data_IF_495913114393
#
_entry.id   IF_495913114393
#
_cell.length_a   1.000
_cell.length_b   1.000
_cell.length_c   1.000
_cell.angle_alpha   90.00
_cell.angle_beta   90.00
_cell.angle_gamma   90.00
#
_symmetry.space_group_name_H-M   'P 1'
#
loop_
_entity.id
_entity.type
_entity.pdbx_description
1 polymer ?
#
# COMPACT_ATOMS: atom_id res chain seq x y z
N UNK A 1 -29.27 30.83 6.87
CA UNK A 1 -28.29 30.41 6.34
C UNK A 1 -27.83 30.68 4.73
N UNK A 2 -29.25 30.65 3.35
CA UNK A 2 -28.79 30.22 2.15
C UNK A 2 -28.10 31.98 1.79
N UNK A 3 -29.10 32.67 2.44
CA UNK A 3 -28.31 34.54 1.81
C UNK A 3 -27.13 34.41 2.37
N UNK A 4 -26.72 34.06 3.78
CA UNK A 4 -24.94 34.21 4.09
C UNK A 4 -24.27 33.19 3.21
N UNK A 5 -24.34 32.33 2.90
CA UNK A 5 -23.98 31.33 2.07
C UNK A 5 -22.96 32.09 0.56
N UNK A 6 -24.27 32.81 0.32
CA UNK A 6 -24.30 33.41 -1.69
C UNK A 6 -23.62 34.53 -1.47
N UNK A 7 -23.48 35.22 -0.15
CA UNK A 7 -22.98 36.34 0.07
C UNK A 7 -21.61 36.01 0.29
N UNK A 8 -21.21 35.13 1.13
CA UNK A 8 -19.86 34.99 1.10
C UNK A 8 -19.43 34.19 -0.46
N UNK A 9 -20.02 33.58 -0.89
CA UNK A 9 -19.58 33.09 -2.50
C UNK A 9 -19.47 34.08 -3.78
N UNK A 10 -19.99 35.49 -3.68
CA UNK A 10 -20.13 36.19 -4.59
C UNK A 10 -18.51 37.29 -4.27
N UNK A 11 -17.71 37.22 -2.79
CA UNK A 11 -16.87 37.87 -3.08
C UNK A 11 -15.85 37.20 -4.02
N UNK A 12 -15.82 35.83 -4.16
CA UNK A 12 -14.78 35.20 -5.03
C UNK A 12 -15.27 35.36 -6.91
N UNK A 13 -16.02 36.36 -7.06
CA UNK A 13 -16.57 36.78 -8.70
C UNK A 13 -16.77 35.99 -9.51
N UNK A 14 -17.45 36.52 -10.77
CA UNK A 14 -18.47 35.82 -11.34
C UNK A 14 -18.61 34.71 -11.43
N UNK A 15 -17.50 33.16 -11.11
CA UNK A 15 -17.71 32.21 -11.15
C UNK A 15 -18.59 31.08 -9.88
N UNK A 16 -19.59 31.78 -9.63
CA UNK A 16 -20.41 31.19 -8.56
C UNK A 16 -21.38 30.13 -9.51
N UNK A 17 -21.22 28.94 -9.17
CA UNK A 17 -22.12 27.85 -9.76
C UNK A 17 -23.44 28.26 -9.66
N UNK A 18 -24.49 28.39 -10.80
CA UNK A 18 -25.76 28.75 -10.93
C UNK A 18 -26.27 27.57 -10.13
N UNK A 19 -27.25 27.84 -8.89
CA UNK A 19 -28.15 27.00 -8.31
C UNK A 19 -28.34 25.91 -9.41
N UNK A 20 -28.02 25.07 -8.92
CA UNK A 20 -28.44 23.50 -9.29
C UNK A 20 -29.97 23.47 -9.45
N UNK A 21 -30.77 23.14 -10.60
CA UNK A 21 -32.03 23.08 -10.92
C UNK A 21 -32.58 21.95 -10.03
N UNK A 22 -33.67 21.73 -9.39
CA UNK A 22 -34.26 20.94 -8.79
C UNK A 22 -33.82 19.64 -9.18
N UNK A 23 -34.30 19.09 -10.70
CA UNK A 23 -34.09 17.86 -11.54
C UNK A 23 -32.63 17.47 -11.10
N UNK A 24 -31.41 18.31 -11.44
CA UNK A 24 -29.71 18.20 -10.91
C UNK A 24 -29.37 17.25 -9.87
N UNK A 25 -30.31 17.98 -8.63
CA UNK A 25 -30.14 17.27 -7.70
C UNK A 25 -30.75 15.97 -7.11
N UNK A 26 -31.74 15.62 -7.42
CA UNK A 26 -32.72 14.42 -7.72
C UNK A 26 -31.86 13.58 -8.63
N UNK A 27 -31.23 14.21 -9.72
CA UNK A 27 -29.92 13.48 -10.72
C UNK A 27 -28.69 12.63 -9.89
N UNK A 28 -28.88 13.60 -9.51
CA UNK A 28 -26.98 13.85 -8.53
C UNK A 28 -26.90 12.60 -7.59
N UNK A 29 -28.58 12.57 -7.00
CA UNK A 29 -28.44 11.30 -5.05
C UNK A 29 -29.06 10.12 -6.28
N UNK A 30 -29.46 9.85 -7.27
CA UNK A 30 -29.81 8.50 -7.56
C UNK A 30 -28.60 8.39 -7.99
N UNK A 31 -27.73 9.05 -9.33
CA UNK A 31 -26.68 8.69 -9.17
C UNK A 31 -25.49 8.60 -8.17
N UNK A 32 -25.54 9.18 -7.35
CA UNK A 32 -25.00 8.43 -5.55
C UNK A 32 -25.45 7.66 -4.97
N UNK A 33 -26.39 7.28 -5.17
CA UNK A 33 -27.07 6.31 -3.82
C UNK A 33 -26.28 4.96 -3.87
N UNK A 34 -26.21 4.07 -5.30
CA UNK A 34 -25.45 2.77 -4.86
C UNK A 34 -24.19 3.14 -4.06
N UNK A 35 -23.64 4.30 -4.53
CA UNK A 35 -22.03 4.31 -3.70
C UNK A 35 -22.55 4.94 -2.05
N UNK A 36 -23.47 5.56 -1.63
CA UNK A 36 -23.58 5.60 -0.33
C UNK A 36 -24.24 4.70 -0.10
N UNK A 37 -25.54 3.79 -0.36
CA UNK A 37 -25.74 2.27 0.05
C UNK A 37 -24.38 1.52 0.16
N UNK A 38 -23.36 1.33 -0.53
CA UNK A 38 -22.86 0.56 -0.59
C UNK A 38 -21.52 1.09 0.67
N UNK A 39 -21.43 2.37 1.03
CA UNK A 39 -20.81 2.98 2.08
C UNK A 39 -21.92 2.56 3.51
N UNK A 40 -23.13 3.07 3.72
CA UNK A 40 -23.49 2.54 4.38
C UNK A 40 -23.67 1.22 5.00
N UNK A 41 -23.77 0.33 4.11
CA UNK A 41 -23.78 -1.15 4.33
C UNK A 41 -22.41 -1.96 4.77
N UNK A 42 -21.36 -1.84 3.72
CA UNK A 42 -20.20 -2.40 3.70
C UNK A 42 -18.94 -1.55 4.76
N UNK A 43 -19.03 -0.50 4.78
CA UNK A 43 -17.73 0.48 5.71
C UNK A 43 -18.90 0.34 7.32
N UNK A 44 -19.80 1.14 7.47
CA UNK A 44 -20.80 1.34 8.76
C UNK A 44 -20.78 0.10 9.04
N UNK A 45 -21.79 -0.76 8.59
CA UNK A 45 -22.40 -1.61 8.88
C UNK A 45 -21.52 -2.70 9.52
N UNK A 46 -21.13 -3.16 8.59
CA UNK A 46 -20.05 -4.33 8.76
C UNK A 46 -19.09 -4.04 9.40
N UNK A 47 -18.19 -2.85 10.08
CA UNK A 47 -17.68 -2.14 10.55
C UNK A 47 -17.94 -1.99 11.93
N UNK A 48 -18.50 -1.40 12.04
CA UNK A 48 -19.63 -1.68 13.48
C UNK A 48 -20.06 -2.85 14.40
N UNK A 49 -20.56 -3.88 13.14
CA UNK A 49 -20.84 -5.39 13.60
C UNK A 49 -19.20 -5.71 14.15
N UNK A 50 -18.09 -5.42 13.20
CA UNK A 50 -16.96 -6.14 13.32
C UNK A 50 -16.43 -5.49 14.80
N UNK A 51 -16.50 -4.59 15.47
CA UNK A 51 -16.60 -3.67 16.51
C UNK A 51 -17.42 -4.22 17.69
N UNK A 52 -18.05 -4.35 17.40
CA UNK A 52 -19.52 -5.06 18.35
C UNK A 52 -18.73 -6.53 19.14
N UNK A 53 -18.35 -7.33 18.09
CA UNK A 53 -18.26 -8.60 17.76
C UNK A 53 -16.32 -8.81 18.67
N UNK A 54 -16.04 -7.83 18.42
CA UNK A 54 -14.52 -7.86 19.13
C UNK A 54 -14.47 -7.56 21.00
N UNK A 55 -16.23 -7.08 21.26
CA UNK A 55 -16.30 -6.63 22.70
C UNK A 55 -17.42 -7.64 22.86
N UNK A 56 -17.69 -8.86 22.36
CA UNK A 56 -18.68 -10.42 22.66
C UNK A 56 -17.95 -11.32 23.10
N UNK A 57 -18.49 -12.11 24.38
CA UNK A 57 -17.81 -13.19 24.75
C UNK A 57 -18.41 -14.23 23.29
N UNK A 58 -17.42 -15.16 22.99
CA UNK A 58 -17.97 -15.91 21.55
C UNK A 58 -18.99 -16.81 22.45
N UNK A 59 -18.75 -17.58 23.46
CA UNK A 59 -19.72 -18.28 24.40
C UNK A 59 -21.10 -17.52 24.75
N UNK A 60 -21.27 -16.68 25.12
CA UNK A 60 -22.56 -15.87 26.17
C UNK A 60 -22.97 -15.29 24.98
N UNK A 61 -22.45 -14.89 24.38
CA UNK A 61 -23.15 -13.39 23.31
C UNK A 61 -22.79 -12.05 24.27
N UNK A 62 -22.68 -12.10 25.48
CA UNK A 62 -22.20 -11.02 26.57
C UNK A 62 -21.08 -10.40 26.20
N UNK A 63 -21.62 -8.62 26.26
CA UNK A 63 -20.26 -7.63 26.50
C UNK A 63 -19.18 -8.24 27.17
N UNK A 64 -18.08 -8.45 27.03
CA UNK A 64 -16.75 -9.17 27.53
C UNK A 64 -15.76 -8.45 26.91
N UNK A 65 -14.54 -8.28 27.43
CA UNK A 65 -13.26 -7.76 27.37
C UNK A 65 -12.41 -9.38 27.38
N UNK A 66 -12.82 -10.33 27.63
CA UNK A 66 -11.84 -11.88 27.16
C UNK A 66 -11.49 -11.81 25.99
N UNK A 67 -11.75 -11.47 24.83
CA UNK A 67 -10.65 -11.74 23.63
C UNK A 67 -9.52 -10.47 23.87
N UNK A 68 -9.77 -9.53 24.25
CA UNK A 68 -8.25 -8.82 24.66
C UNK A 68 -7.35 -9.28 25.49
N UNK A 69 -7.98 -10.21 26.71
CA UNK A 69 -7.68 -10.55 27.49
C UNK A 69 -6.36 -11.53 27.28
N UNK A 70 -7.29 -12.46 26.12
CA UNK A 70 -6.48 -13.35 25.47
C UNK A 70 -5.66 -13.06 24.42
N UNK A 71 -5.82 -11.87 23.68
CA UNK A 71 -4.86 -11.18 22.42
C UNK A 71 -3.09 -10.39 23.34
N UNK A 72 -3.87 -10.22 24.94
CA UNK A 72 -2.62 -9.19 26.13
C UNK A 72 -1.72 -11.03 26.41
N UNK A 73 -2.48 -11.90 26.52
CA UNK A 73 -1.81 -13.21 26.88
C UNK A 73 -0.69 -13.70 25.86
N UNK A 74 -1.34 -14.04 24.38
CA UNK A 74 -1.15 -14.08 23.45
C UNK A 74 0.27 -13.20 23.30
N UNK A 75 0.03 -11.97 23.33
CA UNK A 75 1.13 -11.00 23.29
C UNK A 75 2.16 -11.04 23.93
N UNK A 76 2.50 -11.85 25.30
CA UNK A 76 3.26 -12.17 26.44
C UNK A 76 4.07 -13.02 26.35
N UNK A 77 2.84 -14.43 25.44
CA UNK A 77 3.34 -15.36 24.85
C UNK A 77 4.54 -15.58 23.90
N UNK A 78 5.44 -16.37 24.35
CA UNK A 78 6.51 -16.87 23.12
C UNK A 78 6.45 -17.82 21.89
N UNK A 79 5.51 -18.48 22.66
CA UNK A 79 4.73 -19.64 21.41
C UNK A 79 3.45 -18.90 20.78
N UNK A 80 3.09 -17.71 20.85
CA UNK A 80 2.72 -16.88 19.66
C UNK A 80 2.87 -16.27 18.55
N UNK A 81 2.11 -16.80 17.49
CA UNK A 81 2.16 -16.46 16.36
C UNK A 81 2.15 -14.44 15.67
N UNK A 82 1.19 -14.06 16.86
CA UNK A 82 0.85 -12.58 16.59
C UNK A 82 2.07 -11.67 16.93
N UNK A 83 3.29 -12.22 17.60
CA UNK A 83 4.86 -11.67 17.87
C UNK A 83 5.33 -11.44 16.18
N UNK A 84 5.28 -12.34 15.29
CA UNK A 84 5.70 -12.91 14.03
C UNK A 84 5.36 -12.17 13.38
N UNK A 85 4.18 -12.64 12.90
CA UNK A 85 3.35 -11.46 11.92
C UNK A 85 3.05 -9.97 12.19
N UNK A 86 3.29 -9.63 13.38
CA UNK A 86 3.36 -8.17 13.14
C UNK A 86 5.06 -7.88 12.76
N UNK A 87 5.90 -7.99 13.50
CA UNK A 87 7.40 -8.30 12.50
C UNK A 87 7.16 -7.82 11.53
N UNK A 88 6.60 -8.83 10.99
CA UNK A 88 6.50 -9.32 9.17
C UNK A 88 5.60 -8.29 8.88
N UNK A 89 4.74 -7.79 9.55
CA UNK A 89 3.75 -6.84 9.07
C UNK A 89 4.55 -5.70 8.81
N UNK A 90 5.61 -5.12 9.79
CA UNK A 90 6.20 -4.06 9.69
C UNK A 90 7.44 -4.05 8.78
N UNK A 91 8.13 -5.24 8.42
CA UNK A 91 8.96 -5.57 7.45
C UNK A 91 8.39 -5.26 5.84
N UNK A 92 6.99 -5.64 5.58
CA UNK A 92 5.88 -5.22 4.45
C UNK A 92 5.48 -3.89 4.47
N UNK A 93 5.34 -3.68 5.45
CA UNK A 93 5.08 -1.75 5.24
C UNK A 93 6.40 -1.07 5.35
N UNK A 94 7.33 -1.23 5.79
CA UNK A 94 8.71 -0.43 5.60
C UNK A 94 9.12 -0.79 3.85
N UNK A 95 9.07 -1.73 3.33
CA UNK A 95 9.53 -2.13 1.88
C UNK A 95 8.36 -1.02 1.05
N UNK A 96 6.99 -1.27 1.12
CA UNK A 96 6.00 -0.53 0.74
C UNK A 96 6.18 0.66 1.01
N UNK A 97 6.34 1.04 2.02
CA UNK A 97 5.93 2.31 2.10
C UNK A 97 6.87 3.37 2.21
N UNK A 98 7.67 3.24 2.01
CA UNK A 98 9.67 3.74 2.02
C UNK A 98 10.37 3.30 0.75
N UNK A 99 10.76 1.83 0.84
CA UNK A 99 11.86 1.59 0.05
C UNK A 99 11.25 1.63 -1.22
N UNK A 100 10.01 0.60 -1.75
CA UNK A 100 9.67 1.03 -2.74
C UNK A 100 9.45 2.43 -3.61
N UNK A 101 8.57 3.20 -2.83
CA UNK A 101 8.22 4.33 -3.75
C UNK A 101 9.34 5.31 -4.15
N UNK A 102 10.77 5.50 -3.07
CA UNK A 102 11.94 5.91 -3.28
C UNK A 102 12.66 5.43 -4.38
N UNK A 103 12.54 3.92 -4.82
CA UNK A 103 12.95 3.41 -6.38
C UNK A 103 12.18 3.86 -7.27
N UNK A 104 10.98 3.43 -7.44
CA UNK A 104 9.98 3.74 -8.60
C UNK A 104 10.09 5.07 -8.55
N UNK A 105 10.22 6.14 -7.90
CA UNK A 105 10.82 7.82 -8.16
C UNK A 105 11.73 7.76 -9.03
N UNK A 106 12.84 7.31 -8.86
CA UNK A 106 14.38 7.00 -9.29
C UNK A 106 14.24 6.58 -11.19
N UNK A 107 13.18 5.14 -11.46
CA UNK A 107 13.17 4.82 -12.00
C UNK A 107 11.99 5.40 -12.91
N UNK A 108 11.22 6.48 -11.92
CA UNK A 108 10.15 6.98 -13.37
C UNK A 108 10.70 8.09 -13.61
N UNK A 109 11.76 8.66 -12.78
CA UNK A 109 12.18 9.90 -13.51
C UNK A 109 13.49 9.88 -14.36
N UNK A 110 13.97 8.49 -14.43
CA UNK A 110 14.78 7.58 -15.93
C UNK A 110 14.07 7.55 -17.17
N UNK A 111 13.01 7.03 -16.76
CA UNK A 111 12.19 6.50 -17.50
C UNK A 111 11.33 8.16 -18.37
N UNK A 112 10.92 9.08 -17.62
CA UNK A 112 10.73 10.39 -18.29
C UNK A 112 11.64 10.77 -19.33
N UNK A 113 12.75 11.34 -18.66
CA UNK A 113 14.10 11.82 -19.38
C UNK A 113 14.13 10.41 -20.29
N UNK A 114 13.52 9.45 -20.56
CA UNK A 114 13.71 9.24 -22.12
C UNK A 114 15.56 8.73 -22.90
N UNK A 115 15.80 8.10 -21.50
CA UNK A 115 17.58 8.13 -21.40
C UNK A 115 17.85 6.21 -22.26
N UNK A 116 19.08 5.64 -22.57
CA UNK A 116 19.28 4.85 -23.55
C UNK A 116 17.92 3.50 -23.08
N UNK A 117 17.69 3.04 -24.28
CA UNK A 117 16.51 2.03 -23.57
C UNK A 117 15.29 1.51 -23.02
N UNK A 118 14.64 3.38 -22.68
CA UNK A 118 13.50 3.36 -22.09
C UNK A 118 12.28 2.47 -22.37
N UNK A 119 12.13 2.17 -23.70
CA UNK A 119 11.07 1.70 -24.16
C UNK A 119 11.13 0.25 -23.68
N UNK A 120 12.34 -0.70 -23.67
CA UNK A 120 12.88 -1.68 -23.49
C UNK A 120 12.05 -1.69 -22.12
N UNK A 121 12.92 -1.20 -20.77
CA UNK A 121 12.82 -1.18 -19.58
C UNK A 121 11.06 -0.49 -19.10
N UNK A 122 10.56 -0.05 -19.52
CA UNK A 122 9.29 0.20 -19.63
C UNK A 122 8.37 -0.55 -20.14
N UNK A 123 8.51 -1.48 -21.08
CA UNK A 123 7.89 -2.90 -21.15
C UNK A 123 7.95 -3.94 -20.33
N UNK A 124 9.71 -4.17 -19.69
CA UNK A 124 9.99 -5.09 -18.66
C UNK A 124 9.32 -4.74 -17.58
N UNK A 125 8.84 -3.82 -17.56
CA UNK A 125 8.74 -2.89 -16.15
C UNK A 125 6.74 -3.64 -15.89
N UNK A 126 6.79 -3.41 -17.09
CA UNK A 126 4.55 -3.66 -17.06
C UNK A 126 4.77 -4.86 -17.09
N UNK A 127 5.35 -6.14 -18.29
CA UNK A 127 4.92 -7.58 -18.67
C UNK A 127 4.54 -8.40 -17.22
N UNK A 128 5.28 -7.95 -15.90
CA UNK A 128 4.97 -8.48 -14.69
C UNK A 128 3.31 -8.53 -14.30
N UNK A 129 2.99 -7.48 -14.49
CA UNK A 129 1.52 -6.50 -14.35
C UNK A 129 0.18 -7.40 -14.97
N UNK A 130 0.66 -7.45 -16.65
CA UNK A 130 -0.14 -8.23 -17.51
C UNK A 130 -0.49 -9.66 -16.94
N UNK A 131 0.89 -10.40 -16.81
CA UNK A 131 0.37 -11.69 -16.54
C UNK A 131 -0.41 -11.70 -15.11
N UNK A 132 -0.89 -13.36 -14.70
CA UNK A 132 -1.95 -13.77 -13.55
C UNK A 132 -0.51 -13.45 -12.57
N UNK A 133 -0.78 -12.87 -11.22
CA UNK A 133 0.23 -13.14 -9.95
C UNK A 133 0.37 -14.62 -9.94
N UNK A 134 -0.46 -15.57 -9.93
CA UNK A 134 -0.15 -16.99 -9.13
C UNK A 134 0.86 -17.36 -10.25
N UNK A 135 0.59 -16.98 -11.41
CA UNK A 135 1.66 -17.87 -12.71
C UNK A 135 2.95 -17.15 -12.45
N UNK A 136 3.32 -15.94 -12.17
CA UNK A 136 4.94 -15.27 -11.71
C UNK A 136 5.12 -15.84 -10.61
N UNK A 137 4.63 -16.20 -9.65
CA UNK A 137 4.87 -17.04 -8.09
C UNK A 137 5.15 -17.72 -8.30
N UNK A 138 4.45 -18.64 -9.22
CA UNK A 138 4.51 -20.43 -9.26
C UNK A 138 5.45 -20.02 -9.82
N UNK A 139 6.53 -19.72 -11.06
CA UNK A 139 7.71 -19.61 -12.05
C UNK A 139 8.96 -18.88 -10.86
N UNK A 140 8.91 -17.62 -10.59
CA UNK A 140 9.47 -17.66 -9.26
C UNK A 140 9.73 -18.83 -8.22
N UNK A 141 9.15 -19.38 -8.07
CA UNK A 141 9.13 -20.31 -6.85
C UNK A 141 10.05 -21.79 -7.63
N UNK A 142 9.39 -21.58 -8.71
CA UNK A 142 10.27 -22.95 -9.50
C UNK A 142 11.85 -22.72 -9.78
N UNK A 143 11.95 -20.91 -10.51
CA UNK A 143 13.10 -20.84 -10.43
C UNK A 143 14.53 -21.10 -9.30
N UNK A 144 13.88 -20.57 -8.33
CA UNK A 144 14.78 -20.64 -6.52
C UNK A 144 14.56 -21.54 -6.29
N UNK A 145 14.18 -23.00 -6.77
CA UNK A 145 13.48 -24.05 -5.57
C UNK A 145 15.12 -25.14 -5.73
N UNK A 146 15.24 -25.90 -5.44
CA UNK A 146 16.30 -27.10 -5.14
C UNK A 146 16.67 -27.54 -6.28
N UNK A 147 15.56 -27.93 -6.78
CA UNK A 147 15.79 -28.54 -7.75
C UNK A 147 14.82 -27.51 -9.00
N UNK A 148 15.25 -26.44 -8.92
CA UNK A 148 15.12 -25.38 -10.25
C UNK A 148 16.28 -25.45 -11.20
N UNK A 149 15.94 -23.94 -12.04
CA UNK A 149 17.11 -23.98 -12.99
C UNK A 149 18.31 -22.97 -12.63
N UNK A 150 17.90 -22.53 -11.73
CA UNK A 150 19.07 -21.98 -10.46
C UNK A 150 20.02 -22.59 -10.21
N UNK A 151 19.51 -23.39 -9.30
CA UNK A 151 19.96 -24.23 -8.41
C UNK A 151 21.15 -25.67 -9.30
N UNK A 152 20.69 -25.94 -10.24
CA UNK A 152 21.25 -26.42 -11.71
C UNK A 152 22.76 -25.91 -12.66
N UNK A 153 22.07 -24.35 -12.46
CA UNK A 153 23.50 -23.98 -12.60
C UNK A 153 24.32 -23.12 -11.87
N UNK A 154 24.29 -23.23 -10.63
CA UNK A 154 24.82 -23.23 -9.94
C UNK A 154 25.97 -24.42 -9.45
N UNK A 155 25.35 -25.77 -9.32
CA UNK A 155 25.59 -26.85 -8.88
C UNK A 155 26.34 -27.11 -9.95
N UNK A 156 26.56 -26.74 -11.87
CA UNK A 156 26.63 -26.95 -12.87
C UNK A 156 28.36 -26.14 -12.85
N UNK A 157 28.16 -25.03 -12.08
CA UNK A 157 29.34 -24.27 -11.91
C UNK A 157 29.92 -24.07 -10.44
N UNK A 158 29.98 -25.48 -9.70
CA UNK A 158 30.91 -25.75 -8.64
C UNK A 158 30.91 -25.32 -7.03
N UNK A 159 29.37 -24.54 -7.29
CA UNK A 159 28.87 -23.70 -6.77
C UNK A 159 27.87 -24.50 -5.34
N UNK A 160 27.70 -25.64 -5.76
CA UNK A 160 26.60 -26.75 -5.29
C UNK A 160 25.05 -26.17 -5.18
N UNK A 161 23.98 -26.49 -4.32
CA UNK A 161 22.87 -27.07 -4.62
C UNK A 161 22.20 -25.58 -3.92
N UNK A 162 20.71 -25.27 -4.30
CA UNK A 162 20.70 -24.18 -3.55
C UNK A 162 19.59 -24.95 -2.47
N UNK A 163 19.54 -24.30 -1.50
CA UNK A 163 19.04 -24.67 -0.20
C UNK A 163 16.93 -24.30 -0.24
N UNK A 164 16.40 -25.10 -0.04
CA UNK A 164 14.77 -24.28 0.34
C UNK A 164 14.70 -23.40 0.87
N UNK A 165 14.49 -21.82 0.62
CA UNK A 165 14.70 -20.88 0.94
C UNK A 165 13.70 -20.24 1.74
N UNK A 166 12.38 -21.35 1.36
CA UNK A 166 10.86 -21.28 1.49
C UNK A 166 10.27 -21.72 2.71
N UNK A 167 11.05 -22.86 2.88
CA UNK A 167 10.83 -24.03 4.50
C UNK A 167 11.54 -23.56 5.35
N UNK A 168 12.61 -22.79 5.47
CA UNK A 168 13.26 -21.90 6.40
C UNK A 168 12.82 -20.88 7.08
N UNK A 169 12.28 -21.26 8.17
CA UNK A 169 11.50 -19.66 9.38
C UNK A 169 12.17 -18.46 9.10
N UNK A 170 13.43 -18.78 8.83
CA UNK A 170 14.60 -17.74 8.77
C UNK A 170 15.01 -16.63 7.72
N UNK A 171 14.34 -17.70 6.53
CA UNK A 171 14.72 -16.60 5.35
C UNK A 171 13.32 -16.77 4.68
N UNK A 172 12.17 -17.27 4.80
CA UNK A 172 11.32 -17.52 4.01
C UNK A 172 10.48 -16.32 3.85
N UNK A 173 10.39 -14.98 5.19
CA UNK A 173 10.31 -13.92 4.37
C UNK A 173 11.15 -12.83 3.90
N UNK A 174 12.40 -13.23 3.95
CA UNK A 174 12.80 -12.12 3.01
C UNK A 174 13.17 -12.45 1.88
N UNK A 175 12.88 -14.52 0.97
CA UNK A 175 12.06 -14.25 -0.17
C UNK A 175 11.31 -13.65 -0.32
N UNK A 176 10.32 -14.09 0.01
CA UNK A 176 8.92 -13.30 -0.02
C UNK A 176 9.17 -11.61 -0.57
N UNK A 177 9.64 -11.12 0.38
CA UNK A 177 10.07 -9.69 0.42
C UNK A 177 10.58 -9.26 -0.62
N UNK A 178 11.64 -9.96 -1.01
CA UNK A 178 12.37 -9.53 -2.15
C UNK A 178 11.79 -9.85 -3.93
N UNK A 179 11.13 -11.00 -3.80
CA UNK A 179 9.73 -10.67 -4.54
C UNK A 179 8.72 -9.76 -5.05
N UNK A 180 8.32 -9.77 -3.94
CA UNK A 180 7.51 -8.32 -3.52
C UNK A 180 8.19 -7.16 -4.18
N UNK A 181 9.44 -6.96 -3.59
CA UNK A 181 10.25 -5.62 -4.45
C UNK A 181 10.25 -6.08 -5.58
N UNK A 182 10.70 -6.87 -6.23
CA UNK A 182 11.08 -6.87 -7.58
C UNK A 182 9.45 -6.94 -8.67
N UNK A 183 9.01 -7.35 -8.13
CA UNK A 183 7.56 -7.36 -8.88
C UNK A 183 6.51 -6.18 -8.49
N UNK A 184 6.88 -5.30 -7.82
CA UNK A 184 6.02 -4.13 -7.32
C UNK A 184 6.83 -2.95 -8.17
N UNK A 185 7.89 -3.24 -8.58
CA UNK A 185 8.31 -1.57 -9.29
C UNK A 185 7.75 -0.99 -10.46
N UNK A 186 6.92 -2.04 -10.58
CA UNK A 186 5.92 -1.14 -11.56
C UNK A 186 4.96 -0.37 -11.07
N UNK A 187 4.35 -0.24 -9.73
CA UNK A 187 3.55 0.28 -8.58
C UNK A 187 3.52 1.87 -8.88
N UNK A 188 2.49 2.55 -9.39
CA UNK A 188 2.70 4.01 -9.84
C UNK A 188 3.62 4.74 -10.68
N UNK A 189 4.31 3.61 -11.42
CA UNK A 189 5.14 4.47 -13.03
C UNK A 189 4.40 5.86 -13.41
N UNK A 190 2.91 4.69 -13.68
CA UNK A 190 2.34 5.35 -14.26
C UNK A 190 1.92 7.48 -14.18
N UNK A 191 1.71 7.11 -12.83
CA UNK A 191 1.05 8.61 -11.95
C UNK A 191 2.86 9.52 -11.68
N UNK A 192 3.81 8.83 -11.79
CA UNK A 192 4.97 9.84 -11.37
C UNK A 192 5.01 10.05 -13.10
N UNK A 193 5.43 8.91 -13.67
CA UNK A 193 5.63 10.06 -15.27
C UNK A 193 4.46 11.06 -16.07
N UNK A 194 3.45 10.78 -15.37
CA UNK A 194 1.89 11.65 -15.71
C UNK A 194 2.36 12.77 -14.81
N UNK A 195 3.00 12.88 -13.47
CA UNK A 195 3.06 14.22 -12.17
C UNK A 195 4.36 14.94 -13.73
N UNK A 196 5.70 14.19 -13.90
CA UNK A 196 6.94 14.80 -14.38
C UNK A 196 6.36 16.03 -15.76
N UNK A 197 5.39 14.91 -16.67
CA UNK A 197 5.07 15.51 -17.72
C UNK A 197 4.22 16.73 -17.69
N UNK A 198 3.63 17.46 -16.68
CA UNK A 198 2.74 18.73 -15.89
C UNK A 198 3.93 19.78 -15.75
N UNK A 199 5.52 19.26 -15.65
CA UNK A 199 6.53 20.52 -15.20
C UNK A 199 6.51 20.89 -17.01
N UNK A 200 6.37 22.33 -17.26
CA UNK A 200 7.37 22.91 -18.47
C UNK A 200 8.15 22.46 -18.95
N UNK A 201 8.17 22.75 -19.98
CA UNK A 201 9.73 22.34 -20.46
C UNK A 201 10.74 23.10 -20.61
N UNK A 202 10.00 24.77 -20.71
CA UNK A 202 10.67 25.72 -19.84
C UNK A 202 11.85 25.94 -18.80
N UNK A 203 11.12 25.23 -17.91
CA UNK A 203 11.92 24.84 -16.47
C UNK A 203 13.52 24.03 -16.79
N UNK A 204 13.19 22.80 -17.59
CA UNK A 204 14.49 21.92 -17.78
C UNK A 204 15.26 22.56 -18.68
N UNK A 205 14.46 23.64 -19.93
CA UNK A 205 15.28 23.89 -20.48
C UNK A 205 16.50 25.03 -19.79
N UNK A 206 15.25 25.96 -19.17
CA UNK A 206 16.52 27.00 -18.00
C UNK A 206 17.42 26.60 -17.24
N UNK A 207 17.00 25.52 -16.27
CA UNK A 207 18.17 24.57 -15.84
C UNK A 207 18.88 24.30 -16.06
N UNK A 208 19.51 23.53 -17.73
CA UNK A 208 19.99 23.35 -18.57
C UNK A 208 20.94 24.39 -18.98
N UNK A 209 20.46 25.76 -19.31
CA UNK A 209 21.59 26.76 -19.73
C UNK A 209 21.98 27.10 -18.65
N UNK A 210 21.57 26.96 -17.06
CA UNK A 210 22.48 26.91 -15.93
C UNK A 210 23.31 26.50 -15.67
N UNK A 211 23.23 24.87 -16.03
CA UNK A 211 24.76 24.18 -15.95
C UNK A 211 24.06 23.10 -15.17
N UNK A 212 22.88 22.97 -14.82
CA UNK A 212 22.33 22.15 -13.89
C UNK A 212 22.75 20.45 -14.18
N UNK A 213 23.21 19.84 -13.30
CA UNK A 213 23.32 18.34 -13.57
C UNK A 213 22.00 17.43 -13.48
N UNK A 214 21.67 16.19 -13.98
CA UNK A 214 20.40 15.73 -13.98
C UNK A 214 20.16 15.18 -12.48
N UNK A 215 20.89 14.92 -11.58
CA UNK A 215 20.69 14.32 -10.20
C UNK A 215 20.09 15.81 -9.59
N UNK A 216 20.76 17.45 -10.02
CA UNK A 216 20.68 18.87 -9.04
C UNK A 216 19.34 18.57 -9.54
N UNK A 217 19.28 18.47 -11.33
CA UNK A 217 17.30 18.68 -11.63
C UNK A 217 17.01 18.55 -10.92
N UNK A 218 16.96 16.74 -10.35
CA UNK A 218 16.02 16.09 -10.16
C UNK A 218 15.67 16.55 -8.26
N UNK A 219 16.82 16.40 -7.72
CA UNK A 219 16.73 17.19 -6.49
C UNK A 219 16.22 18.68 -6.03
N UNK A 220 16.79 19.63 -6.98
CA UNK A 220 16.43 21.11 -6.78
C UNK A 220 15.45 21.41 -7.22
N UNK A 221 15.20 20.63 -9.02
CA UNK A 221 13.91 21.64 -9.71
C UNK A 221 12.56 20.41 -9.19
N UNK A 222 12.85 19.38 -9.68
CA UNK A 222 11.81 18.61 -9.63
C UNK A 222 10.89 18.03 -8.87
N UNK A 223 11.92 17.52 -7.57
CA UNK A 223 10.98 17.11 -6.44
C UNK A 223 10.49 17.96 -5.53
N UNK A 224 10.97 19.20 -5.50
CA UNK A 224 10.13 20.31 -4.85
C UNK A 224 8.69 20.55 -5.65
N UNK A 225 8.26 20.53 -7.10
CA UNK A 225 7.34 20.87 -8.00
C UNK A 225 6.33 20.00 -7.75
N UNK A 226 6.81 18.47 -7.55
CA UNK A 226 5.99 17.58 -7.70
C UNK A 226 5.82 16.82 -6.01
N UNK A 227 6.02 17.93 -5.11
CA UNK A 227 6.03 17.58 -3.35
C UNK A 227 4.33 16.79 -2.89
N UNK A 228 3.20 17.99 -3.59
CA UNK A 228 1.77 17.45 -3.41
C UNK A 228 1.88 15.78 -4.08
N UNK A 229 2.60 15.52 -5.19
CA UNK A 229 2.26 14.26 -5.50
C UNK A 229 3.06 13.08 -4.33
N UNK A 230 4.22 13.46 -4.06
CA UNK A 230 5.12 12.89 -2.99
C UNK A 230 4.08 12.53 -1.82
N UNK A 231 4.11 13.73 -1.28
CA UNK A 231 2.97 13.70 -0.33
C UNK A 231 1.50 12.97 -0.47
N UNK A 232 1.18 12.33 -1.39
CA UNK A 232 -0.02 11.95 -1.81
C UNK A 232 0.13 10.16 -1.53
N UNK A 233 1.00 10.01 -2.62
CA UNK A 233 1.81 8.57 -2.43
C UNK A 233 1.92 8.42 -1.43
N UNK A 234 2.78 8.81 -0.31
CA UNK A 234 3.11 9.02 0.67
C UNK A 234 2.56 8.11 1.57
N UNK A 235 1.69 8.99 1.71
CA UNK A 235 0.40 8.95 2.92
C UNK A 235 -0.81 7.51 2.53
N UNK A 236 -0.85 7.30 0.91
CA UNK A 236 -1.51 5.86 0.44
C UNK A 236 -0.12 5.08 0.87
N UNK A 237 0.86 5.26 0.95
CA UNK A 237 1.88 4.14 1.12
C UNK A 237 1.70 4.00 2.45
N UNK A 238 1.62 4.50 3.43
CA UNK A 238 1.11 4.67 4.81
C UNK A 238 -0.25 4.05 5.40
N UNK A 239 -1.14 3.78 4.78
CA UNK A 239 -2.35 2.73 5.25
C UNK A 239 -1.80 1.79 4.54
N UNK A 240 -1.19 1.27 3.65
CA UNK A 240 -0.53 0.07 3.08
C UNK A 240 -0.38 -0.81 4.89
N UNK A 241 0.45 -0.46 5.99
CA UNK A 241 0.33 -1.04 7.03
C UNK A 241 -0.79 -2.52 7.40
N UNK A 242 -2.46 -1.58 7.55
CA UNK A 242 -3.58 -2.10 7.33
C UNK A 242 -3.84 -3.17 6.68
N UNK A 243 -3.44 -3.40 5.31
CA UNK A 243 -2.99 -4.02 3.91
C UNK A 243 -2.37 -5.30 3.74
N UNK A 244 -1.24 -5.01 4.61
CA UNK A 244 0.14 -5.43 4.13
C UNK A 244 0.03 -7.05 4.38
N UNK A 245 -0.38 -7.87 3.56
CA UNK A 245 -0.86 -9.18 3.24
C UNK A 245 0.21 -9.88 2.43
N UNK A 246 1.20 -8.87 1.18
CA UNK A 246 2.41 -10.04 0.28
C UNK A 246 1.41 -11.09 -0.11
N UNK A 247 2.37 -12.23 -1.57
CA UNK A 247 1.71 -12.81 -1.54
C UNK A 247 2.04 -14.27 -1.18
N UNK A 248 1.78 -14.41 0.45
CA UNK A 248 2.08 -15.31 1.26
C UNK A 248 1.05 -16.36 1.36
N UNK A 249 -0.13 -15.79 0.74
CA UNK A 249 -0.94 -17.19 0.34
C UNK A 249 -0.77 -17.69 -0.59
N UNK A 250 0.37 -17.96 -1.56
CA UNK A 250 0.35 -18.76 -2.69
C UNK A 250 2.42 -19.41 -2.74
N UNK A 251 2.90 -18.47 -1.27
CA UNK A 251 4.07 -18.66 -1.30
C UNK A 251 3.95 -19.97 -0.24
N UNK A 252 3.54 -19.84 0.61
CA UNK A 252 3.89 -20.37 2.13
C UNK A 252 2.74 -20.83 2.86
N UNK A 253 1.52 -19.84 2.82
CA UNK A 253 -0.14 -20.63 2.92
C UNK A 253 -0.14 -20.03 4.73
N UNK A 254 1.23 -18.94 4.99
CA UNK A 254 1.75 -18.76 6.37
C UNK A 254 2.32 -19.56 7.15
N UNK A 255 2.71 -20.90 6.39
CA UNK A 255 3.84 -21.50 7.46
C UNK A 255 5.61 -21.04 7.27
N UNK A 256 5.97 -21.59 8.23
CA UNK A 256 7.59 -20.95 8.49
C UNK A 256 7.83 -19.28 8.70
N UNK A 257 6.77 -19.11 9.68
CA UNK A 257 6.74 -17.55 10.26
C UNK A 257 6.54 -16.55 9.27
N UNK A 258 5.98 -16.93 7.98
CA UNK A 258 5.40 -15.66 7.06
C UNK A 258 4.15 -14.72 7.31
N UNK A 259 3.69 -14.96 8.72
CA UNK A 259 2.13 -14.27 8.67
C UNK A 259 2.23 -12.72 8.92
N UNK A 260 1.73 -12.26 8.47
CA UNK A 260 1.49 -10.92 8.44
C UNK A 260 -0.01 -10.99 9.30
N UNK A 261 -0.22 -9.37 10.21
CA UNK A 261 -1.04 -9.45 11.51
C UNK A 261 -2.51 -9.84 10.08
N UNK A 262 -2.49 -8.85 8.48
CA UNK A 262 -3.73 -9.05 8.20
C UNK A 262 -4.04 -10.64 7.15
N UNK A 263 -3.00 -11.30 6.98
CA UNK A 263 -2.80 -12.15 6.42
C UNK A 263 -3.23 -13.32 7.14
N UNK A 264 -2.59 -13.10 8.74
CA UNK A 264 -3.37 -13.99 9.78
C UNK A 264 -4.79 -13.87 10.10
N UNK A 265 -5.43 -12.81 9.99
CA UNK A 265 -6.71 -12.57 10.54
C UNK A 265 -7.27 -12.84 9.41
N UNK A 266 -7.36 -13.18 8.03
CA UNK A 266 -7.69 -13.87 6.62
C UNK A 266 -8.00 -15.18 7.06
N UNK A 267 -6.65 -15.91 7.77
CA UNK A 267 -6.71 -17.70 8.13
C UNK A 267 -7.73 -17.79 8.61
N UNK A 268 -7.53 -16.84 10.14
CA UNK A 268 -8.57 -16.97 11.53
C UNK A 268 -9.97 -17.01 11.16
N UNK A 269 -10.51 -15.95 10.19
CA UNK A 269 -11.45 -15.90 9.90
C UNK A 269 -11.84 -16.92 9.07
N UNK A 270 -11.25 -17.51 8.04
CA UNK A 270 -11.71 -18.24 7.35
C UNK A 270 -11.75 -19.98 7.66
N UNK A 271 -11.05 -20.10 8.66
CA UNK A 271 -11.09 -21.57 9.45
C UNK A 271 -11.13 -21.56 10.91
N UNK A 272 -11.50 -20.54 11.55
CA UNK A 272 -12.78 -20.33 12.59
C UNK A 272 -14.13 -20.42 12.23
N UNK A 273 -14.60 -20.68 12.80
CA UNK A 273 -16.11 -20.38 13.08
C UNK A 273 -16.52 -19.14 14.17
N UNK A 274 -15.75 -18.40 14.95
CA UNK A 274 -15.84 -17.48 15.56
C UNK A 274 -14.58 -16.28 15.26
N UNK A 275 -15.78 -15.52 14.83
CA UNK A 275 -15.11 -13.93 14.27
C UNK A 275 -14.46 -12.74 15.84
N UNK A 276 -14.78 -12.97 16.81
CA UNK A 276 -14.60 -12.20 17.92
C UNK A 276 -12.97 -12.24 18.00
N UNK A 277 -12.31 -12.78 18.53
CA UNK A 277 -10.99 -12.95 18.52
C UNK A 277 -10.38 -12.51 17.40
N UNK A 278 -10.74 -12.39 16.07
CA UNK A 278 -9.76 -11.45 15.35
C UNK A 278 -10.03 -10.27 14.84
N UNK A 279 -11.78 -10.20 15.43
CA UNK A 279 -11.97 -8.94 15.41
C UNK A 279 -11.79 -7.56 16.49
N UNK A 280 -11.00 -8.62 17.47
CA UNK A 280 -10.38 -7.84 18.90
C UNK A 280 -9.26 -7.65 18.44
N UNK A 281 -8.14 -8.55 17.82
CA UNK A 281 -7.34 -8.58 17.22
C UNK A 281 -6.99 -6.80 15.87
N UNK A 282 -7.90 -7.11 14.78
CA UNK A 282 -7.92 -6.05 13.67
C UNK A 282 -8.09 -5.01 14.83
N UNK A 283 -9.03 -5.07 15.95
CA UNK A 283 -9.56 -3.55 16.16
C UNK A 283 -8.07 -3.10 17.12
N UNK A 284 -7.63 -3.76 17.45
CA UNK A 284 -6.24 -3.46 18.86
C UNK A 284 -5.04 -2.64 17.75
N UNK A 285 -5.45 -3.59 16.74
CA UNK A 285 -4.19 -3.08 15.65
C UNK A 285 -4.34 -1.65 14.70
N UNK A 286 -5.61 -1.31 14.32
CA UNK A 286 -6.40 -0.01 14.33
C UNK A 286 -6.32 0.98 15.46
N UNK A 287 -6.34 0.39 16.22
CA UNK A 287 -6.23 1.67 17.48
C UNK A 287 -4.70 1.90 17.85
N UNK A 288 -3.64 1.51 17.00
CA UNK A 288 -2.46 1.86 17.43
C UNK A 288 -1.95 1.95 16.32
N UNK A 289 -2.36 1.85 15.15
CA UNK A 289 -1.70 2.13 13.82
C UNK A 289 -2.18 3.54 12.92
N UNK A 290 -3.90 3.53 13.29
CA UNK A 290 -4.43 4.86 13.10
C UNK A 290 -3.78 5.74 13.48
N UNK A 291 -3.83 6.70 14.94
CA UNK A 291 -2.78 7.62 15.44
C UNK A 291 -1.56 8.21 14.43
N UNK A 292 -0.42 6.70 14.44
CA UNK A 292 0.33 6.76 13.69
C UNK A 292 0.34 7.44 12.05
N UNK A 293 -0.32 7.04 11.45
CA UNK A 293 -0.77 7.07 10.38
C UNK A 293 -1.39 8.66 9.93
N UNK A 294 -2.08 9.38 11.09
CA UNK A 294 -2.81 10.74 11.31
C UNK A 294 -1.77 11.26 11.51
N UNK A 295 -0.62 11.04 12.38
CA UNK A 295 0.26 11.87 12.95
C UNK A 295 1.08 12.02 11.47
N UNK A 296 1.74 11.06 10.95
CA UNK A 296 2.43 11.06 9.73
C UNK A 296 1.77 12.02 8.39
N UNK A 297 0.48 12.01 8.20
CA UNK A 297 -0.45 12.81 7.53
C UNK A 297 -0.26 14.12 7.95
N UNK A 298 -1.28 14.37 9.06
CA UNK A 298 -0.18 15.82 9.78
C UNK A 298 1.53 16.51 9.19
N UNK A 299 2.31 15.98 9.74
CA UNK A 299 3.23 16.23 9.36
C UNK A 299 3.81 16.57 7.86
N UNK A 300 3.41 15.92 7.16
CA UNK A 300 3.39 15.60 6.03
C UNK A 300 2.88 16.67 5.15
N UNK A 301 1.39 16.80 5.49
CA UNK A 301 1.10 18.48 5.05
C UNK A 301 1.56 19.46 4.90
N UNK A 302 2.53 19.58 6.19
CA UNK A 302 3.58 20.89 6.24
C UNK A 302 4.49 20.93 5.38
N UNK A 303 4.83 19.67 4.45
CA UNK A 303 5.60 19.71 3.64
C UNK A 303 5.19 19.85 2.24
N UNK A 304 4.23 19.68 2.05
CA UNK A 304 3.35 19.88 0.84
C UNK A 304 3.17 21.26 0.24
N UNK A 305 3.91 21.82 -0.23
CA UNK A 305 3.69 23.24 -1.16
C UNK A 305 2.65 23.34 -2.51
N UNK A 306 1.72 23.57 -2.58
CA UNK A 306 0.93 24.19 -3.97
C UNK A 306 1.99 24.74 -4.87
N UNK A 307 2.42 24.32 -5.77
CA UNK A 307 3.30 25.14 -6.43
C UNK A 307 1.97 24.98 -7.89
N UNK A 308 1.20 26.24 -7.80
CA UNK A 308 0.38 26.51 -9.37
C UNK A 308 1.66 26.89 -10.47
N UNK A 309 1.23 26.41 -11.32
CA UNK A 309 2.11 26.57 -12.83
C UNK A 309 1.29 27.31 -13.72
#
# INVERSE_FOLDING_TARGET
>A
MKKLFYKWLSKYGDDVPKPLQKGKYIFIFFMALPALLGLCIWYFGVNFNSILMAFQDPNTGALSFINFERLIGDLMSKSSEIIPAMLNTFKYFFLQAFILPVVVYFISYYLFKKVLFNKFFTVMLYIPSIISSVVVITLFKNMISPAGPISYLLFKNGHGVLKDYLTDPKTATSVILFYTFLFSLNGNLLIWIGTFKRIPDSIFDAGKLDGVSEMQELFLIVTPMVSSTISTLFILGLTGIFTATGPILFFTNGAYNTFTINFWLFVQVKDMSTYNYPSAVGLFFTIIGLPIVLLVWKLTQKFSQEIEY
#
